data_IF_524523885049
#
_entry.id   IF_524523885049
#
_cell.length_a   1.000
_cell.length_b   1.000
_cell.length_c   1.000
_cell.angle_alpha   90.00
_cell.angle_beta   90.00
_cell.angle_gamma   90.00
#
_symmetry.space_group_name_H-M   'P 1'
#
loop_
_entity.id
_entity.type
_entity.pdbx_description
1 polymer ?
#
# COMPACT_ATOMS: atom_id res chain seq x y z
N UNK A 1 33.13 29.11 -7.36
CA UNK A 1 32.10 28.27 -8.06
C UNK A 1 31.14 27.52 -7.02
N UNK A 2 29.34 27.99 -7.45
CA UNK A 2 28.31 28.03 -6.93
C UNK A 2 28.17 26.75 -6.82
N UNK A 3 27.99 26.05 -5.84
CA UNK A 3 26.91 24.78 -6.02
C UNK A 3 25.72 24.85 -6.20
N UNK A 4 25.25 24.79 -7.30
CA UNK A 4 23.59 24.48 -7.18
C UNK A 4 23.09 23.68 -7.02
N UNK A 5 22.42 24.01 -5.62
CA UNK A 5 21.64 23.18 -5.44
C UNK A 5 20.66 22.62 -5.95
N UNK A 6 20.15 21.44 -7.24
CA UNK A 6 19.14 21.24 -7.47
C UNK A 6 17.86 20.80 -6.48
N UNK A 7 17.70 21.40 -5.45
CA UNK A 7 16.33 21.24 -4.86
C UNK A 7 14.77 21.01 -5.62
N UNK A 8 15.11 20.41 -6.89
CA UNK A 8 13.58 20.06 -7.43
C UNK A 8 13.09 19.12 -6.43
N UNK A 9 12.27 19.51 -5.18
CA UNK A 9 11.20 18.82 -4.24
C UNK A 9 9.79 18.16 -5.38
N UNK A 10 10.06 17.12 -5.96
CA UNK A 10 9.40 16.34 -6.35
C UNK A 10 7.88 16.31 -5.95
N UNK A 11 7.13 17.16 -6.33
CA UNK A 11 5.88 17.51 -5.92
C UNK A 11 5.38 16.93 -7.02
N UNK A 12 4.24 15.73 -7.02
CA UNK A 12 3.50 15.33 -8.06
C UNK A 12 2.57 16.61 -9.07
N UNK A 13 2.92 16.54 -9.97
CA UNK A 13 2.19 17.60 -11.07
C UNK A 13 1.16 16.35 -11.48
N UNK A 14 -0.22 17.25 -11.69
CA UNK A 14 -1.31 15.76 -12.54
C UNK A 14 -2.58 15.66 -11.72
N UNK A 15 -2.42 14.62 -12.35
CA UNK A 15 -3.65 13.62 -11.70
C UNK A 15 -3.20 12.83 -10.59
N UNK A 16 -1.77 12.60 -10.37
CA UNK A 16 -1.09 11.92 -9.01
C UNK A 16 -1.87 13.18 -7.70
N UNK A 17 -1.26 14.30 -7.99
CA UNK A 17 -1.70 15.37 -6.80
C UNK A 17 -2.80 15.12 -6.52
N UNK A 18 -4.16 15.68 -7.17
CA UNK A 18 -5.33 15.02 -6.93
C UNK A 18 -6.11 14.02 -6.18
N UNK A 19 -5.73 12.97 -7.01
CA UNK A 19 -5.52 11.87 -5.94
C UNK A 19 -4.72 11.92 -4.27
N UNK A 20 -3.54 12.13 -4.38
CA UNK A 20 -2.60 12.16 -3.07
C UNK A 20 -4.01 13.25 -2.09
N UNK A 21 -4.45 14.47 -2.81
CA UNK A 21 -5.27 14.92 -1.68
C UNK A 21 -7.00 14.26 -1.79
N UNK A 22 -7.16 13.26 -2.34
CA UNK A 22 -8.58 12.63 -2.13
C UNK A 22 -8.26 11.38 -1.14
N UNK A 23 -6.72 10.81 -1.32
CA UNK A 23 -6.82 9.96 -0.91
C UNK A 23 -6.35 10.49 1.21
N UNK A 24 -5.71 11.45 0.95
CA UNK A 24 -5.46 11.86 2.68
C UNK A 24 -6.86 12.49 2.96
N UNK A 25 -7.59 13.08 2.20
CA UNK A 25 -8.64 13.60 3.09
C UNK A 25 -9.73 12.27 2.99
N UNK A 26 -9.92 11.53 2.25
CA UNK A 26 -10.72 10.38 2.52
C UNK A 26 -10.41 9.84 4.14
N UNK A 27 -9.10 9.53 4.64
CA UNK A 27 -8.79 8.82 5.50
C UNK A 27 -8.41 10.12 7.03
N UNK A 28 -8.41 11.49 6.74
CA UNK A 28 -8.48 12.67 7.56
C UNK A 28 -10.30 12.86 8.02
N UNK A 29 -10.90 12.35 6.85
CA UNK A 29 -12.25 12.39 7.61
C UNK A 29 -12.99 11.07 8.28
N UNK A 30 -12.01 10.31 8.10
CA UNK A 30 -12.09 8.94 8.72
C UNK A 30 -11.62 8.93 10.45
N UNK A 31 -10.97 9.41 10.47
CA UNK A 31 -9.75 9.69 11.63
C UNK A 31 -8.82 8.37 11.54
N UNK A 32 -8.23 8.42 10.17
CA UNK A 32 -7.28 7.47 9.93
C UNK A 32 -6.13 7.32 9.41
N UNK A 33 -5.45 9.03 10.12
CA UNK A 33 -4.55 9.68 8.99
C UNK A 33 -3.46 8.63 9.80
N UNK A 34 -3.43 7.93 10.23
CA UNK A 34 -2.27 6.75 10.73
C UNK A 34 -2.05 6.36 9.72
N UNK A 35 -2.40 5.98 8.62
CA UNK A 35 -2.41 5.40 7.55
C UNK A 35 -1.75 6.22 6.35
N UNK A 36 -1.53 7.29 6.68
CA UNK A 36 -0.71 8.07 5.06
C UNK A 36 0.03 7.96 5.09
N UNK A 37 1.17 7.96 6.18
CA UNK A 37 2.08 7.69 6.02
C UNK A 37 2.75 6.17 5.09
N UNK A 38 2.08 5.16 5.14
CA UNK A 38 2.36 4.26 3.74
C UNK A 38 2.25 4.63 3.07
N UNK A 39 1.02 4.87 2.58
CA UNK A 39 0.67 5.21 1.57
C UNK A 39 2.01 6.34 0.41
N UNK A 40 2.45 7.36 1.35
CA UNK A 40 3.70 8.04 0.99
C UNK A 40 4.59 6.64 0.52
N UNK A 41 5.05 6.04 1.85
CA UNK A 41 5.95 5.42 1.21
C UNK A 41 5.98 4.17 0.28
N UNK A 42 4.91 3.82 0.06
CA UNK A 42 5.11 2.97 -1.28
C UNK A 42 4.90 3.66 -2.10
N UNK A 43 4.61 4.80 -2.30
CA UNK A 43 4.75 5.66 -3.34
C UNK A 43 6.16 5.61 -3.81
N UNK A 44 7.08 5.82 -2.80
CA UNK A 44 8.50 6.16 -2.10
C UNK A 44 9.38 5.05 -3.09
N UNK A 45 8.84 4.01 -2.73
CA UNK A 45 9.14 2.78 -2.48
C UNK A 45 9.27 2.24 -4.32
N UNK A 46 7.93 2.40 -4.61
CA UNK A 46 7.88 2.54 -5.94
C UNK A 46 8.72 3.17 -7.20
N UNK A 47 9.23 4.46 -6.77
CA UNK A 47 9.97 5.10 -7.40
C UNK A 47 11.33 4.56 -7.17
N UNK A 48 11.79 3.49 -6.29
CA UNK A 48 13.32 3.18 -5.79
C UNK A 48 13.06 2.05 -6.70
N UNK A 49 12.21 1.32 -6.46
CA UNK A 49 12.11 -0.45 -7.21
C UNK A 49 12.00 -0.12 -8.96
N UNK A 50 10.86 1.25 -9.34
CA UNK A 50 10.83 1.15 -10.21
C UNK A 50 10.32 2.35 -11.17
N UNK A 51 11.86 3.06 -11.08
CA UNK A 51 12.10 4.72 -11.37
C UNK A 51 11.40 5.26 -12.80
N UNK A 52 10.99 4.32 -13.63
CA UNK A 52 10.03 4.66 -14.81
C UNK A 52 8.71 4.61 -14.62
N UNK A 53 7.87 4.38 -13.55
CA UNK A 53 6.56 3.89 -13.37
C UNK A 53 5.64 5.04 -13.88
N UNK A 54 4.94 5.11 -14.78
CA UNK A 54 4.15 5.94 -15.26
C UNK A 54 3.15 6.51 -14.10
N UNK A 55 2.42 7.26 -14.42
CA UNK A 55 1.18 8.39 -13.35
C UNK A 55 0.49 7.26 -12.97
N UNK A 56 -0.40 6.20 -14.00
CA UNK A 56 -1.21 5.32 -13.51
C UNK A 56 -0.33 4.44 -12.51
N UNK A 57 0.73 3.86 -12.27
CA UNK A 57 1.02 2.87 -11.39
C UNK A 57 1.82 4.03 -10.22
N UNK A 58 2.25 5.00 -9.95
CA UNK A 58 1.91 6.16 -9.31
C UNK A 58 0.86 6.00 -8.53
N UNK A 59 -0.19 6.48 -8.86
CA UNK A 59 -1.59 6.50 -8.69
C UNK A 59 -2.09 5.09 -7.89
N UNK A 60 -2.00 3.75 -8.50
CA UNK A 60 -1.92 3.08 -7.47
C UNK A 60 -1.39 2.58 -6.70
N UNK A 61 -0.03 2.56 -6.57
CA UNK A 61 0.83 2.67 -5.28
C UNK A 61 0.47 3.50 -4.29
N UNK A 62 -0.63 5.20 -4.11
CA UNK A 62 -0.45 5.49 -3.87
C UNK A 62 -1.95 5.23 -3.04
N UNK A 63 -2.98 4.92 -4.05
CA UNK A 63 -4.54 4.75 -3.28
C UNK A 63 -4.63 3.16 -3.38
N UNK A 64 -3.79 1.86 -3.48
CA UNK A 64 -4.31 0.59 -3.24
C UNK A 64 -5.11 0.21 -1.80
N UNK A 65 -4.36 0.82 -0.73
CA UNK A 65 -5.29 0.60 0.08
C UNK A 65 -6.85 1.69 0.33
N UNK A 66 -7.59 2.71 -0.07
CA UNK A 66 -8.33 3.28 -0.08
C UNK A 66 -9.60 2.85 0.65
N UNK A 67 -10.02 1.98 0.23
CA UNK A 67 -10.88 1.49 0.81
C UNK A 67 -10.73 0.98 2.24
N UNK A 68 -9.64 0.90 3.17
CA UNK A 68 -9.40 1.45 4.39
C UNK A 68 -9.80 2.89 5.09
N UNK A 69 -9.97 3.26 4.37
CA UNK A 69 -10.66 4.63 4.92
C UNK A 69 -11.65 4.81 5.06
N UNK A 70 -12.91 3.93 3.82
CA UNK A 70 -14.32 4.20 3.74
C UNK A 70 -14.84 2.44 4.67
N UNK A 71 -13.97 1.55 5.05
CA UNK A 71 -14.80 0.65 6.36
C UNK A 71 -15.06 1.41 7.46
N UNK A 72 -16.57 0.92 7.82
CA UNK A 72 -16.57 1.17 9.30
C UNK A 72 -16.12 0.10 10.20
N UNK A 73 -15.86 -0.93 10.10
CA UNK A 73 -15.62 -2.02 10.56
C UNK A 73 -14.07 -2.05 11.15
N UNK A 74 -13.84 -2.17 12.21
CA UNK A 74 -12.61 -2.38 13.31
C UNK A 74 -11.84 -3.68 12.65
N UNK A 75 -10.75 -3.46 12.27
CA UNK A 75 -9.65 -4.85 11.73
C UNK A 75 -10.05 -6.03 12.40
N UNK A 76 -9.71 -6.15 13.60
CA UNK A 76 -9.60 -6.75 14.53
C UNK A 76 -10.90 -7.89 15.03
N UNK A 77 -11.70 -7.21 14.73
CA UNK A 77 -12.90 -8.70 15.30
C UNK A 77 -12.92 -9.37 13.46
N UNK A 78 -12.76 -8.46 12.86
CA UNK A 78 -12.39 -9.68 10.97
C UNK A 78 -11.85 -10.88 11.44
N UNK A 79 -10.45 -10.05 11.93
CA UNK A 79 -9.32 -11.37 11.98
C UNK A 79 -9.13 -12.25 13.41
N UNK A 80 -10.26 -12.08 14.07
CA UNK A 80 -10.38 -13.14 14.78
C UNK A 80 -10.52 -14.62 14.20
N UNK A 81 -11.52 -14.66 13.36
CA UNK A 81 -12.08 -15.69 12.61
C UNK A 81 -11.34 -16.06 11.20
N UNK A 82 -11.11 -15.10 11.33
CA UNK A 82 -10.31 -14.67 9.99
C UNK A 82 -8.63 -14.93 9.41
N UNK A 83 -7.71 -15.42 8.82
CA UNK A 83 -6.71 -14.85 8.14
C UNK A 83 -6.63 -13.63 7.21
N UNK A 84 -5.33 -13.27 7.59
CA UNK A 84 -5.50 -11.72 7.05
C UNK A 84 -5.13 -11.83 5.25
N UNK A 85 -4.59 -13.30 4.73
CA UNK A 85 -4.36 -13.64 3.54
C UNK A 85 -5.79 -14.12 2.76
N UNK A 86 -7.29 -14.30 3.70
CA UNK A 86 -8.25 -14.74 3.35
C UNK A 86 -8.80 -14.32 1.92
N UNK A 87 -9.11 -15.34 1.01
CA UNK A 87 -9.85 -14.02 -0.04
C UNK A 87 -10.59 -13.52 -0.06
N UNK A 88 -12.29 -13.80 1.41
CA UNK A 88 -12.98 -13.28 1.58
C UNK A 88 -12.59 -12.26 2.27
N UNK A 89 -11.54 -11.62 2.82
CA UNK A 89 -11.22 -10.23 2.74
C UNK A 89 -10.55 -9.27 1.79
N UNK A 90 -9.71 -10.20 1.23
CA UNK A 90 -8.33 -9.61 -0.07
C UNK A 90 -9.61 -9.51 -1.11
N UNK A 91 -9.97 -10.16 -1.77
CA UNK A 91 -11.32 -9.36 -2.84
C UNK A 91 -12.11 -8.13 -2.71
N UNK A 92 -12.73 -8.52 -1.53
CA UNK A 92 -13.63 -7.58 -1.40
C UNK A 92 -13.23 -5.72 -0.87
N UNK A 93 -11.66 -6.09 -0.39
CA UNK A 93 -10.78 -5.10 -0.11
C UNK A 93 -10.34 -4.24 -1.35
N UNK A 94 -9.66 -5.40 -2.54
CA UNK A 94 -9.07 -4.33 -3.65
C UNK A 94 -10.29 -4.32 -4.27
N UNK A 95 -11.56 -4.84 -4.54
CA UNK A 95 -12.56 -4.77 -5.50
C UNK A 95 -12.68 -3.01 -5.03
N UNK A 96 -13.44 -3.09 -3.80
CA UNK A 96 -14.06 -1.54 -3.17
C UNK A 96 -13.51 -0.32 -3.90
N UNK A 97 -11.53 -0.43 -3.05
CA UNK A 97 -10.32 0.41 -3.85
C UNK A 97 -10.18 0.63 -5.21
N UNK A 98 -10.46 0.04 -5.72
CA UNK A 98 -10.41 -0.10 -7.15
C UNK A 98 -11.58 0.32 -7.74
N UNK A 99 -12.52 0.61 -7.54
CA UNK A 99 -14.25 0.77 -8.33
C UNK A 99 -14.15 2.64 -7.56
N UNK A 100 -13.70 2.63 -5.69
CA UNK A 100 -14.09 3.73 -5.62
C UNK A 100 -12.76 4.90 -6.26
N UNK A 101 -11.43 4.41 -6.35
CA UNK A 101 -10.98 5.30 -7.44
C UNK A 101 -10.87 6.08 -8.78
N UNK A 102 -11.31 4.41 -9.39
CA UNK A 102 -11.78 4.78 -10.78
C UNK A 102 -13.45 5.63 -10.80
N UNK A 103 -14.19 5.35 -9.52
CA UNK A 103 -14.88 6.58 -9.92
C UNK A 103 -14.56 8.26 -9.56
N UNK A 104 -13.43 8.36 -8.63
CA UNK A 104 -12.95 9.70 -8.75
C UNK A 104 -12.11 9.87 -9.68
N UNK A 105 -11.36 9.33 -10.34
CA UNK A 105 -10.73 9.49 -11.54
C UNK A 105 -11.60 9.99 -13.06
N UNK A 106 -13.15 9.40 -13.14
CA UNK A 106 -13.87 9.94 -14.04
C UNK A 106 -14.34 10.96 -14.02
N UNK A 107 -14.89 11.10 -12.22
CA UNK A 107 -15.36 12.53 -12.14
C UNK A 107 -14.06 13.54 -12.46
N UNK A 108 -13.02 13.14 -12.38
CA UNK A 108 -11.97 14.48 -12.76
C UNK A 108 -11.69 14.08 -14.31
N UNK A 109 -12.26 13.70 -15.06
CA UNK A 109 -12.35 13.97 -16.52
C UNK A 109 -10.87 12.97 -16.95
N UNK A 110 -10.36 11.77 -16.03
CA UNK A 110 -8.98 11.44 -16.39
C UNK A 110 -9.07 10.67 -17.81
N UNK A 111 -8.09 10.32 -18.53
CA UNK A 111 -7.80 9.45 -19.49
C UNK A 111 -8.43 8.01 -19.69
N UNK A 112 -9.59 7.71 -20.36
CA UNK A 112 -10.28 6.06 -19.99
C UNK A 112 -9.25 5.27 -20.06
N UNK A 113 -8.16 5.44 -20.77
CA UNK A 113 -7.64 3.72 -20.82
C UNK A 113 -6.43 4.11 -19.56
N UNK A 114 -5.85 5.55 -18.94
CA UNK A 114 -5.19 5.35 -17.59
C UNK A 114 -6.19 5.18 -16.29
N UNK A 115 -7.23 5.07 -16.64
CA UNK A 115 -8.08 5.44 -15.40
C UNK A 115 -8.40 3.81 -15.21
N UNK A 116 -8.51 2.99 -16.52
CA UNK A 116 -8.98 1.26 -16.47
C UNK A 116 -7.61 1.23 -15.83
N UNK A 117 -6.46 1.26 -16.19
CA UNK A 117 -5.23 0.76 -15.58
C UNK A 117 -5.00 1.25 -14.33
N UNK A 118 -5.48 2.06 -13.79
CA UNK A 118 -5.51 2.38 -12.52
C UNK A 118 -6.24 1.06 -11.72
N UNK A 119 -7.57 1.08 -12.02
CA UNK A 119 -8.01 0.22 -11.85
C UNK A 119 -8.17 -0.87 -11.88
N UNK A 120 -7.39 -1.70 -12.42
CA UNK A 120 -6.56 -2.84 -12.75
C UNK A 120 -5.73 -3.07 -11.90
N UNK A 121 -4.82 -2.35 -11.19
CA UNK A 121 -3.65 -2.28 -10.73
C UNK A 121 -4.07 -2.08 -9.01
N UNK A 122 -4.94 -1.32 -9.01
CA UNK A 122 -5.50 -1.40 -7.66
C UNK A 122 -6.11 -2.62 -7.05
N UNK A 123 -6.80 -3.14 -8.16
CA UNK A 123 -7.72 -4.22 -8.13
C UNK A 123 -6.89 -5.77 -8.00
N UNK A 124 -5.70 -6.23 -8.06
CA UNK A 124 -4.57 -6.65 -8.09
C UNK A 124 -3.04 -6.32 -7.27
N UNK A 125 -3.71 -5.53 -6.36
CA UNK A 125 -2.10 -5.47 -5.35
C UNK A 125 -1.96 -6.19 -4.64
N UNK A 126 -2.39 -6.90 -3.79
CA UNK A 126 -2.54 -8.08 -3.36
C UNK A 126 -1.57 -9.50 -3.86
N UNK A 127 -2.03 -9.71 -5.36
CA UNK A 127 -1.54 -10.69 -5.66
C UNK A 127 -0.41 -10.40 -6.91
N UNK A 128 -0.48 -9.40 -7.19
CA UNK A 128 0.40 -8.61 -8.50
C UNK A 128 0.04 -9.33 -9.83
N UNK A 129 1.07 -10.06 -10.64
CA UNK A 129 0.66 -11.02 -11.98
C UNK A 129 1.18 -9.97 -13.55
N UNK A 130 1.51 -8.93 -13.32
CA UNK A 130 2.09 -8.29 -14.34
C UNK A 130 3.48 -7.17 -13.49
N UNK A 131 4.36 -7.21 -14.51
CA UNK A 131 5.42 -6.02 -14.07
C UNK A 131 4.90 -4.71 -13.17
N UNK A 132 3.65 -3.85 -13.91
CA UNK A 132 3.07 -3.15 -12.62
C UNK A 132 2.58 -3.33 -12.01
N UNK A 133 1.50 -4.21 -11.41
CA UNK A 133 1.24 -4.87 -10.61
C UNK A 133 2.31 -5.39 -9.44
N UNK A 134 3.20 -6.04 -9.90
CA UNK A 134 4.09 -6.66 -8.91
C UNK A 134 5.08 -5.56 -8.48
N UNK A 135 4.96 -4.37 -8.98
CA UNK A 135 5.94 -3.29 -8.61
C UNK A 135 5.00 -2.62 -7.51
N UNK A 136 3.71 -2.44 -7.83
CA UNK A 136 2.62 -1.82 -6.81
C UNK A 136 2.73 -3.13 -5.46
N UNK A 137 2.38 -4.24 -5.46
CA UNK A 137 2.54 -4.67 -5.00
C UNK A 137 4.40 -4.82 -3.97
N UNK A 138 4.93 -5.04 -4.27
CA UNK A 138 6.47 -4.84 -3.54
C UNK A 138 6.34 -3.61 -2.95
N UNK A 139 6.32 -2.45 -3.82
CA UNK A 139 5.96 -1.36 -2.49
C UNK A 139 5.30 -0.86 -1.70
N UNK A 140 4.32 -1.26 -1.68
CA UNK A 140 3.14 -2.14 -0.43
C UNK A 140 3.63 -2.70 0.37
N UNK A 141 4.52 -3.85 0.04
CA UNK A 141 5.16 -4.85 1.00
C UNK A 141 6.58 -4.20 1.49
N UNK A 142 7.32 -2.99 0.78
CA UNK A 142 8.29 -2.65 1.57
C UNK A 142 7.80 -2.03 2.67
N UNK A 143 6.54 -0.91 2.08
CA UNK A 143 6.22 0.08 3.24
C UNK A 143 5.61 -0.81 4.66
N UNK A 144 4.79 -1.47 4.02
CA UNK A 144 4.63 -2.08 5.82
C UNK A 144 5.09 -2.29 6.30
N UNK A 145 6.49 -3.24 5.83
CA UNK A 145 7.39 -3.43 7.12
C UNK A 145 8.04 -2.06 7.79
N UNK A 146 8.11 -0.73 6.61
CA UNK A 146 8.76 0.15 7.63
C UNK A 146 7.29 1.19 8.06
N UNK A 147 6.20 0.33 7.98
CA UNK A 147 5.04 1.65 8.60
C UNK A 147 4.03 1.06 9.66
N UNK A 148 4.17 -0.22 9.51
CA UNK A 148 2.76 -0.85 10.11
C UNK A 148 3.02 -2.12 11.22
N UNK A 149 4.28 -2.58 11.12
CA UNK A 149 5.22 -3.61 11.79
C UNK A 149 4.66 -3.10 13.63
N UNK A 150 4.63 -2.03 14.03
CA UNK A 150 4.43 -1.45 15.81
C UNK A 150 3.10 -1.47 15.58
N UNK A 151 2.15 -1.57 14.46
CA UNK A 151 0.92 -1.42 15.14
C UNK A 151 0.17 -2.65 14.69
N UNK A 152 0.81 -3.91 13.88
CA UNK A 152 0.55 -5.49 14.36
C UNK A 152 0.86 -5.75 15.72
N UNK A 153 2.56 -5.37 15.73
CA UNK A 153 2.45 -5.75 17.23
C UNK A 153 1.42 -5.62 18.37
N UNK A 154 0.82 -4.28 18.13
CA UNK A 154 0.17 -4.58 19.31
C UNK A 154 -1.27 -5.20 19.41
N UNK A 155 -1.03 -5.64 17.72
CA UNK A 155 -2.46 -7.02 18.13
C UNK A 155 -2.26 -8.30 18.73
N UNK A 156 -0.95 -8.59 19.14
CA UNK A 156 -0.78 -9.66 19.72
C UNK A 156 -1.43 -10.62 20.36
N UNK A 157 -1.71 -9.23 21.54
CA UNK A 157 -2.36 -9.87 23.05
C UNK A 157 -4.21 -10.01 22.18
N UNK A 158 -4.44 -10.03 20.99
CA UNK A 158 -5.88 -9.92 20.53
C UNK A 158 -6.21 -11.23 19.83
N UNK A 159 -4.74 -11.21 19.02
CA UNK A 159 -4.75 -12.30 17.46
C UNK A 159 -3.76 -13.54 17.76
N UNK A 160 -2.91 -12.98 18.59
CA UNK A 160 -1.90 -14.51 19.07
C UNK A 160 -0.74 -14.39 17.84
N UNK A 161 0.60 -14.04 18.74
CA UNK A 161 1.84 -14.07 18.33
C UNK A 161 2.02 -15.16 16.60
N UNK A 162 1.49 -16.54 16.61
CA UNK A 162 1.69 -16.53 15.05
C UNK A 162 0.63 -16.24 14.14
N UNK A 163 -1.00 -15.61 14.40
CA UNK A 163 -0.79 -15.18 13.04
C UNK A 163 -0.84 -13.32 12.91
N UNK A 164 -0.17 -13.39 14.12
CA UNK A 164 1.37 -11.66 13.47
C UNK A 164 2.26 -12.32 12.22
N UNK A 165 2.41 -13.20 13.00
CA UNK A 165 3.95 -13.87 12.59
C UNK A 165 3.35 -14.56 10.69
N UNK A 166 2.35 -14.62 10.48
CA UNK A 166 1.91 -15.23 9.32
C UNK A 166 1.50 -14.31 8.61
N UNK A 167 1.00 -12.99 9.24
CA UNK A 167 0.77 -12.11 8.14
C UNK A 167 2.34 -11.21 7.53
N UNK A 168 3.34 -11.22 8.58
CA UNK A 168 4.93 -10.36 8.52
C UNK A 168 5.13 -11.87 7.24
N UNK A 169 5.01 -13.22 7.23
CA UNK A 169 5.56 -13.62 6.24
C UNK A 169 5.00 -13.71 4.69
N UNK A 170 3.18 -14.11 5.06
CA UNK A 170 2.56 -13.19 3.58
C UNK A 170 2.97 -12.04 2.94
N UNK A 171 3.53 -11.03 3.85
CA UNK A 171 3.99 -9.74 3.14
C UNK A 171 5.44 -9.80 2.79
N UNK A 172 6.30 -10.63 2.87
CA UNK A 172 7.71 -11.02 2.90
C UNK A 172 7.49 -11.78 1.15
N UNK A 173 6.92 -13.00 1.34
CA UNK A 173 6.89 -14.20 0.46
C UNK A 173 6.20 -13.57 -0.77
N UNK A 174 5.22 -13.00 -0.83
CA UNK A 174 4.86 -12.54 -2.36
C UNK A 174 4.96 -11.17 -3.17
N UNK A 175 5.98 -10.74 -2.42
CA UNK A 175 7.14 -9.91 -2.88
C UNK A 175 8.09 -10.73 -4.40
N UNK A 176 7.59 -9.63 -5.24
CA UNK A 176 7.44 -10.30 -6.85
C UNK A 176 9.30 -10.62 -6.94
N UNK A 177 9.47 -8.76 -7.32
CA UNK A 177 11.15 -8.68 -7.22
C UNK A 177 11.91 -9.54 -6.46
N UNK A 178 13.11 -9.69 -6.50
CA UNK A 178 14.23 -10.04 -5.78
C UNK A 178 15.10 -8.96 -5.10
N UNK A 179 15.01 -7.88 -5.64
CA UNK A 179 15.67 -6.48 -5.15
C UNK A 179 14.44 -5.88 -4.12
N UNK A 180 13.22 -5.82 -4.65
CA UNK A 180 12.30 -5.67 -3.02
C UNK A 180 12.79 -6.39 -1.98
N UNK A 181 12.79 -7.99 -2.41
CA UNK A 181 12.33 -8.37 -1.48
C UNK A 181 14.25 -8.33 -0.47
N UNK A 182 15.42 -7.98 -1.21
CA UNK A 182 16.52 -7.49 -0.47
C UNK A 182 16.18 -6.46 0.40
N UNK A 183 15.77 -5.35 0.02
CA UNK A 183 15.31 -4.61 0.52
C UNK A 183 14.57 -4.31 1.94
N UNK A 184 13.09 -5.26 1.74
CA UNK A 184 12.49 -5.44 2.82
C UNK A 184 13.06 -6.53 4.17
N UNK A 185 14.45 -7.93 3.72
CA UNK A 185 14.84 -8.81 4.52
C UNK A 185 15.82 -8.18 6.06
N UNK A 186 15.94 -6.59 5.74
CA UNK A 186 16.40 -6.30 7.43
C UNK A 186 15.15 -5.87 8.10
N UNK A 187 14.61 -5.79 7.52
CA UNK A 187 12.75 -4.77 8.31
C UNK A 187 12.28 -6.28 8.38
N UNK A 188 12.06 -7.30 7.56
CA UNK A 188 11.37 -8.81 8.05
C UNK A 188 11.88 -9.09 9.69
N UNK A 189 13.00 -9.40 8.79
CA UNK A 189 14.30 -10.03 10.23
C UNK A 189 14.22 -9.25 11.48
N UNK A 190 13.99 -8.07 11.48
CA UNK A 190 13.43 -6.95 12.66
C UNK A 190 12.42 -6.75 12.90
N UNK A 191 11.12 -7.49 11.92
CA UNK A 191 9.61 -7.54 13.03
C UNK A 191 9.81 -9.14 13.51
N UNK A 192 10.38 -10.05 13.15
CA UNK A 192 9.86 -11.01 13.39
C UNK A 192 11.06 -11.28 14.75
N UNK A 193 12.28 -10.71 14.55
CA UNK A 193 12.91 -10.68 16.17
C UNK A 193 12.01 -9.55 17.63
N UNK A 194 11.46 -8.05 17.12
CA UNK A 194 10.34 -7.67 17.98
C UNK A 194 9.38 -8.60 18.18
N UNK A 195 8.65 -9.30 17.46
CA UNK A 195 7.62 -10.44 16.98
C UNK A 195 7.66 -11.53 18.43
N UNK A 196 9.37 -11.92 18.32
CA UNK A 196 9.95 -12.69 19.61
C UNK A 196 10.11 -12.11 20.79
N UNK A 197 10.18 -11.00 21.06
CA UNK A 197 10.10 -9.82 22.28
C UNK A 197 8.42 -9.48 22.84
N UNK A 198 7.47 -9.93 21.68
CA UNK A 198 6.46 -9.06 22.74
C UNK A 198 5.41 -10.38 23.41
#
# INVERSE_FOLDING_TARGET
>A
MGIRYLNHCLFPKGMLEKVIQYVDQVFGDAGKESNIPHFKRALYWLMQIRPDADEPTQIAAYAHDLERGLRKEASVERFRTMAFDDPGHLVPHQRRGAETIREFLQKQDYDPGKTEKVYGLVLHHEEGGDPDADAVMDADSISFFECNVQTFLGLVPKLGKQKIKDKFDYMYDRMAMSEAKQIAEPMYKKALKCLDET
#
